data_IF_319510813637
#
_entry.id   IF_319510813637
#
_cell.length_a   1.000
_cell.length_b   1.000
_cell.length_c   1.000
_cell.angle_alpha   90.00
_cell.angle_beta   90.00
_cell.angle_gamma   90.00
#
_symmetry.space_group_name_H-M   'P 1'
#
loop_
_entity.id
_entity.type
_entity.pdbx_description
1 polymer ?
#
# COMPACT_ATOMS: atom_id res chain seq x y z
N UNK A 1 8.66 -16.85 -20.55
CA UNK A 1 7.76 -17.94 -19.57
C UNK A 1 6.55 -17.17 -19.34
N UNK A 2 5.60 -17.33 -19.10
CA UNK A 2 4.26 -16.77 -18.76
C UNK A 2 4.34 -16.95 -17.11
N UNK A 3 4.21 -15.74 -16.26
CA UNK A 3 4.79 -15.83 -15.10
C UNK A 3 3.45 -16.51 -14.62
N UNK A 4 2.98 -17.54 -13.61
CA UNK A 4 2.30 -18.44 -13.20
C UNK A 4 1.04 -17.66 -12.75
N UNK A 5 -0.09 -17.88 -13.35
CA UNK A 5 -1.30 -17.37 -12.64
C UNK A 5 -1.80 -17.34 -11.35
N UNK A 6 -1.12 -16.53 -10.15
CA UNK A 6 -1.61 -16.22 -8.97
C UNK A 6 -2.54 -15.61 -8.47
N UNK A 7 -3.48 -17.05 -7.95
CA UNK A 7 -4.95 -17.23 -7.47
C UNK A 7 -4.70 -16.17 -5.63
N UNK A 8 -5.64 -15.13 -6.38
CA UNK A 8 -5.69 -13.92 -5.51
C UNK A 8 -7.34 -13.87 -5.29
N UNK A 9 -7.05 -14.35 -3.21
CA UNK A 9 -8.55 -14.18 -2.86
C UNK A 9 -7.90 -12.49 -1.83
N UNK A 10 -9.00 -11.84 -2.15
CA UNK A 10 -9.40 -10.61 -1.81
C UNK A 10 -10.74 -11.11 -0.96
N UNK A 11 -10.15 -10.56 0.39
CA UNK A 11 -10.89 -10.09 1.36
C UNK A 11 -11.37 -8.76 1.88
N UNK A 12 -12.74 -8.17 2.50
CA UNK A 12 -13.48 -7.13 2.45
C UNK A 12 -12.70 -6.63 3.65
N UNK A 13 -12.18 -5.34 4.45
CA UNK A 13 -12.25 -5.25 5.62
C UNK A 13 -13.52 -5.16 6.52
N UNK A 14 -13.45 -6.25 7.47
CA UNK A 14 -14.94 -6.82 8.03
C UNK A 14 -14.00 -6.19 9.33
N UNK A 15 -12.97 -5.78 9.43
CA UNK A 15 -13.02 -5.55 11.15
C UNK A 15 -11.45 -4.84 11.14
N UNK A 16 -11.61 -3.97 12.07
CA UNK A 16 -10.13 -2.72 11.89
C UNK A 16 -9.23 -3.82 11.68
N UNK A 17 -8.06 -3.36 11.02
CA UNK A 17 -7.11 -3.59 10.25
C UNK A 17 -5.81 -2.94 10.25
N UNK A 18 -5.00 -2.68 10.79
CA UNK A 18 -3.60 -1.80 10.94
C UNK A 18 -2.38 -2.59 9.28
N UNK A 19 -1.99 -1.62 8.37
CA UNK A 19 -1.13 -1.87 7.59
C UNK A 19 -0.42 -0.42 7.29
N UNK A 20 1.02 -0.48 6.77
CA UNK A 20 1.76 0.21 6.60
C UNK A 20 2.15 0.56 5.15
N UNK A 21 2.00 1.88 4.99
CA UNK A 21 2.17 2.51 3.41
C UNK A 21 3.53 3.12 3.70
N UNK A 22 4.38 2.98 2.65
CA UNK A 22 5.57 4.52 2.51
C UNK A 22 4.73 5.21 1.63
N UNK A 23 5.12 6.35 1.44
CA UNK A 23 4.37 7.48 1.23
C UNK A 23 5.59 8.38 1.52
N UNK A 24 5.76 9.98 0.28
CA UNK A 24 6.83 11.10 0.75
C UNK A 24 5.90 12.01 1.40
N UNK A 25 6.31 12.82 1.98
CA UNK A 25 5.35 14.08 2.97
C UNK A 25 5.19 12.96 4.54
N UNK A 26 4.72 13.92 5.38
CA UNK A 26 4.76 13.53 6.64
C UNK A 26 3.80 14.20 7.35
N UNK A 27 2.62 14.34 6.63
CA UNK A 27 0.77 15.05 6.74
C UNK A 27 0.38 14.75 6.01
N UNK A 28 -0.82 14.35 6.10
CA UNK A 28 -1.95 13.41 5.65
C UNK A 28 -2.53 14.59 4.20
N UNK A 29 -2.26 16.13 4.83
CA UNK A 29 -2.89 17.17 3.83
C UNK A 29 -1.26 17.45 3.00
N UNK A 30 -0.87 17.30 2.71
CA UNK A 30 0.12 16.68 1.83
C UNK A 30 -0.29 16.28 0.45
N UNK A 31 -0.22 16.85 -0.54
CA UNK A 31 -0.34 16.36 -1.50
C UNK A 31 0.52 15.02 -1.94
N UNK A 32 1.94 15.19 -2.25
CA UNK A 32 2.20 14.07 -2.30
C UNK A 32 2.21 12.54 -1.52
N UNK A 33 1.53 12.67 -0.17
CA UNK A 33 0.69 11.70 0.54
C UNK A 33 -0.15 11.33 -0.48
N UNK A 34 -0.92 12.07 -0.38
CA UNK A 34 -2.32 11.78 -1.19
C UNK A 34 -2.08 11.16 -2.31
N UNK A 35 -1.07 11.90 -3.53
CA UNK A 35 -0.57 11.06 -4.52
C UNK A 35 0.11 9.33 -4.09
N UNK A 36 0.35 9.21 -3.14
CA UNK A 36 1.05 8.00 -2.82
C UNK A 36 0.17 6.79 -2.60
N UNK A 37 -0.87 7.33 -2.50
CA UNK A 37 -2.02 6.55 -2.00
C UNK A 37 -2.87 5.97 -3.51
N UNK A 38 -2.32 6.70 -4.23
CA UNK A 38 -2.67 5.88 -5.63
C UNK A 38 -2.35 5.13 -6.52
N UNK A 39 -2.85 3.64 -6.53
CA UNK A 39 -1.76 2.49 -7.51
C UNK A 39 -1.03 3.11 -8.86
N UNK A 40 -0.53 1.79 -8.75
CA UNK A 40 0.39 2.43 -10.26
C UNK A 40 -0.67 2.79 -11.39
N UNK A 41 -1.97 1.86 -11.32
CA UNK A 41 -2.50 1.97 -12.99
C UNK A 41 -3.46 3.70 -12.56
N UNK A 42 -4.04 3.98 -11.48
CA UNK A 42 -4.42 5.19 -11.51
C UNK A 42 -3.43 6.53 -11.57
N UNK A 43 -2.14 6.33 -11.46
CA UNK A 43 -1.02 7.03 -11.93
C UNK A 43 -0.86 6.96 -13.26
N UNK A 44 -1.52 5.92 -14.09
CA UNK A 44 -0.94 5.84 -15.75
C UNK A 44 0.32 5.21 -16.02
N UNK A 45 0.82 4.48 -14.85
CA UNK A 45 2.15 3.43 -14.77
C UNK A 45 2.27 2.78 -15.60
N UNK A 46 3.12 1.73 -16.29
CA UNK A 46 2.99 0.63 -16.97
C UNK A 46 3.28 -0.24 -16.18
N UNK A 47 2.67 -1.85 -15.93
CA UNK A 47 2.62 -2.63 -15.11
C UNK A 47 3.73 -3.46 -15.37
N UNK A 48 4.29 -3.88 -13.63
CA UNK A 48 5.97 -4.24 -14.14
C UNK A 48 5.64 -5.70 -12.63
N UNK A 49 6.53 -6.65 -13.21
CA UNK A 49 6.68 -7.75 -12.33
C UNK A 49 5.44 -8.54 -12.50
N UNK A 50 4.69 -8.44 -10.89
CA UNK A 50 3.43 -9.92 -10.79
C UNK A 50 2.57 -8.99 -11.46
N UNK A 51 2.20 -7.30 -11.46
CA UNK A 51 1.18 -6.78 -12.06
C UNK A 51 1.10 -6.73 -13.29
N UNK A 52 2.32 -7.91 -14.45
CA UNK A 52 2.15 -8.32 -15.75
C UNK A 52 0.93 -9.31 -15.71
N UNK A 53 1.34 -10.18 -14.51
CA UNK A 53 0.80 -11.12 -14.67
C UNK A 53 -0.86 -10.73 -14.29
N UNK A 54 -0.86 -10.05 -13.10
CA UNK A 54 -2.16 -9.69 -12.53
C UNK A 54 -2.72 -8.88 -12.17
N UNK A 55 -3.49 -7.93 -13.36
CA UNK A 55 -4.55 -6.99 -13.31
C UNK A 55 -4.58 -6.56 -12.19
N UNK A 56 -4.90 -6.98 -10.97
CA UNK A 56 -6.27 -6.66 -9.82
C UNK A 56 -4.49 -6.08 -9.12
N UNK A 57 -3.19 -6.44 -8.90
CA UNK A 57 -2.16 -6.31 -8.54
C UNK A 57 -2.14 -4.68 -8.57
N UNK A 58 -1.83 -4.61 -10.17
CA UNK A 58 -1.42 -3.11 -10.47
C UNK A 58 -2.54 -2.12 -10.39
N UNK A 59 -3.70 -2.79 -9.94
CA UNK A 59 -4.88 -1.61 -9.76
C UNK A 59 -5.03 -1.44 -8.05
N UNK A 60 -4.08 -1.71 -7.30
CA UNK A 60 -4.19 -1.84 -5.93
C UNK A 60 -3.37 -1.27 -5.31
N UNK A 61 -3.30 -0.86 -3.98
CA UNK A 61 -1.89 -0.26 -3.43
C UNK A 61 -1.13 -1.21 -2.89
N UNK A 62 0.26 -1.26 -3.01
CA UNK A 62 1.14 -1.89 -2.01
C UNK A 62 1.78 -1.47 -0.62
N UNK A 63 1.18 -2.35 0.14
CA UNK A 63 1.34 -2.37 1.77
C UNK A 63 1.83 -3.19 2.16
N UNK A 64 2.16 -3.15 3.98
CA UNK A 64 2.92 -4.07 4.66
C UNK A 64 2.40 -4.34 5.93
N UNK A 65 1.97 -6.01 6.42
CA UNK A 65 1.63 -5.63 7.78
C UNK A 65 2.91 -5.53 8.86
N UNK A 66 3.67 -5.22 8.62
CA UNK A 66 5.05 -4.51 9.86
C UNK A 66 5.13 -3.11 9.64
N UNK A 67 5.32 -1.83 10.04
CA UNK A 67 6.48 -0.87 10.21
C UNK A 67 7.65 -1.09 9.48
N UNK A 68 8.59 -1.54 10.78
CA UNK A 68 9.71 -2.25 9.98
C UNK A 68 9.89 -2.87 8.93
N UNK A 69 8.87 -3.76 8.39
CA UNK A 69 9.22 -4.11 6.92
C UNK A 69 8.78 -3.00 5.86
N UNK A 70 7.75 -1.82 6.60
CA UNK A 70 7.39 -1.54 4.99
C UNK A 70 9.02 -0.42 4.84
N UNK A 71 9.44 0.55 6.15
CA UNK A 71 10.70 0.92 6.47
C UNK A 71 12.22 0.31 5.95
N UNK A 72 12.21 -1.36 6.09
CA UNK A 72 13.70 -1.63 5.20
C UNK A 72 13.66 -1.75 4.08
N UNK A 73 11.78 -1.69 3.33
CA UNK A 73 12.04 -1.51 1.87
C UNK A 73 11.95 -0.15 1.59
N UNK A 74 12.19 1.11 2.12
CA UNK A 74 11.92 2.26 2.04
C UNK A 74 13.62 2.86 2.09
N UNK A 75 14.10 2.07 2.97
CA UNK A 75 15.84 2.59 3.38
C UNK A 75 16.38 1.72 1.75
N UNK A 76 15.87 0.72 1.77
CA UNK A 76 16.40 -0.25 0.25
C UNK A 76 15.97 0.42 -1.01
N UNK A 77 14.72 0.90 -1.65
CA UNK A 77 14.52 2.32 -2.18
C UNK A 77 13.99 3.45 -1.88
N UNK A 78 15.43 4.50 -1.64
CA UNK A 78 14.92 5.80 -1.22
C UNK A 78 13.53 6.94 -2.23
N UNK A 79 14.08 6.43 -3.57
CA UNK A 79 13.06 7.21 -4.43
C UNK A 79 11.84 6.32 -4.37
N UNK A 80 11.30 5.55 -3.37
CA UNK A 80 9.22 5.21 -3.29
C UNK A 80 8.95 5.74 -2.06
N UNK A 81 9.80 6.89 -1.28
CA UNK A 81 9.35 7.48 -0.18
C UNK A 81 10.16 7.59 1.50
N UNK A 82 10.22 8.05 2.16
CA UNK A 82 11.18 8.66 3.15
C UNK A 82 10.42 8.85 4.22
N UNK A 83 8.89 8.50 4.34
CA UNK A 83 7.95 7.82 5.53
C UNK A 83 6.89 7.17 5.40
N UNK A 84 6.39 6.29 6.70
CA UNK A 84 5.50 5.24 7.07
C UNK A 84 4.14 5.95 7.54
N UNK A 85 3.29 5.78 6.55
CA UNK A 85 2.32 5.82 6.99
C UNK A 85 1.30 4.92 7.60
N UNK A 86 0.60 4.63 8.57
CA UNK A 86 -0.08 3.92 9.22
C UNK A 86 -1.29 3.88 9.28
N UNK A 87 -1.88 2.96 8.12
CA UNK A 87 -3.01 2.79 7.92
C UNK A 87 -4.06 2.18 8.62
N UNK A 88 -5.24 2.70 9.32
CA UNK A 88 -6.02 2.15 10.36
C UNK A 88 -7.77 1.48 9.45
N UNK A 89 -7.42 0.85 8.37
CA UNK A 89 -8.52 0.57 7.80
C UNK A 89 -9.52 -0.11 8.67
N UNK A 90 -10.74 0.69 8.37
CA UNK A 90 -11.83 0.31 8.87
C UNK A 90 -13.35 -0.28 8.34
N UNK A 91 -14.20 -1.02 8.93
CA UNK A 91 -15.13 -1.24 7.95
C UNK A 91 -15.83 0.00 7.52
N UNK A 92 -16.41 -0.39 7.01
CA UNK A 92 -17.43 0.50 5.58
C UNK A 92 -17.28 1.25 4.95
N UNK A 93 -15.49 1.51 4.78
CA UNK A 93 -14.73 2.24 3.57
C UNK A 93 -14.67 1.58 2.21
N UNK A 94 -15.40 0.15 2.04
CA UNK A 94 -15.43 -0.41 0.86
C UNK A 94 -13.92 -0.66 0.61
N UNK A 95 -13.08 -0.91 1.33
CA UNK A 95 -12.06 -1.14 1.26
C UNK A 95 -11.80 -3.29 1.53
N UNK A 96 -10.74 -3.48 0.19
CA UNK A 96 -10.57 -5.10 0.36
C UNK A 96 -9.19 -4.71 0.30
N UNK A 97 -8.45 -6.26 0.76
CA UNK A 97 -7.04 -6.20 0.77
C UNK A 97 -6.70 -8.17 0.37
N UNK A 98 -5.48 -8.58 0.13
CA UNK A 98 -5.17 -9.22 -0.32
C UNK A 98 -3.27 -9.75 0.36
N UNK A 99 -3.04 -11.07 0.83
CA UNK A 99 -1.66 -11.01 1.07
C UNK A 99 -1.22 -11.19 -0.79
N UNK A 100 -0.23 -10.48 -1.34
CA UNK A 100 0.20 -10.76 -2.29
C UNK A 100 2.05 -10.53 -2.25
N UNK A 101 2.93 -11.18 -3.03
CA UNK A 101 3.88 -11.38 -3.15
C UNK A 101 4.92 -12.04 -1.95
N UNK A 102 5.66 -11.20 -1.47
CA UNK A 102 6.55 -11.66 -0.23
C UNK A 102 5.94 -11.96 1.11
N UNK A 103 5.57 -12.93 2.27
CA UNK A 103 4.92 -12.74 2.82
C UNK A 103 5.60 -11.26 4.06
N UNK A 104 3.92 -10.75 4.34
CA UNK A 104 3.73 -9.61 4.92
C UNK A 104 3.47 -8.46 3.87
N UNK A 105 3.81 -8.74 2.62
CA UNK A 105 3.56 -7.46 1.41
C UNK A 105 1.56 -7.83 1.29
N UNK A 106 1.09 -6.96 1.35
CA UNK A 106 -0.72 -6.76 1.30
C UNK A 106 -0.86 -5.87 0.15
N UNK A 107 -1.53 -6.40 -0.90
CA UNK A 107 -2.35 -5.24 -1.39
C UNK A 107 -3.61 -4.87 -1.38
N UNK A 108 -4.05 -3.90 -0.90
CA UNK A 108 -5.38 -2.98 -0.68
C UNK A 108 -5.66 -2.44 -2.04
N UNK A 109 -7.14 -2.39 -1.61
CA UNK A 109 -7.87 -1.57 -3.00
C UNK A 109 -9.21 -1.00 -1.92
N UNK A 110 -9.11 0.14 -2.67
CA UNK A 110 -10.11 1.46 -1.92
C UNK A 110 -9.28 2.51 -2.90
N UNK A 111 -10.56 3.81 -2.80
CA UNK A 111 -10.69 4.88 -3.13
C UNK A 111 -9.29 6.12 -2.49
N UNK A 112 -8.77 6.17 -2.94
CA UNK A 112 -7.27 7.22 -2.22
C UNK A 112 -7.92 8.20 -1.38
N UNK A 113 -9.11 8.87 -1.18
CA UNK A 113 -9.65 9.58 -0.26
C UNK A 113 -10.19 8.91 0.91
N UNK A 114 -10.65 7.35 0.92
CA UNK A 114 -11.07 6.59 1.88
C UNK A 114 -9.81 6.13 2.06
N UNK A 115 -8.50 5.52 1.69
CA UNK A 115 -7.27 5.40 2.43
C UNK A 115 -7.20 6.67 2.72
N UNK A 116 -6.64 7.86 2.82
CA UNK A 116 -6.83 8.80 3.32
C UNK A 116 -7.35 9.07 4.35
N UNK A 117 -8.45 9.15 4.66
CA UNK A 117 -9.07 8.91 6.16
C UNK A 117 -8.84 7.83 6.68
N UNK A 118 -8.11 6.87 6.33
CA UNK A 118 -7.40 6.09 7.14
C UNK A 118 -5.94 6.02 7.54
N UNK A 119 -5.77 7.06 7.35
CA UNK A 119 -4.18 7.87 7.76
C UNK A 119 -4.34 8.11 9.36
N UNK A 120 -4.00 7.23 10.35
CA UNK A 120 -3.73 7.48 11.85
C UNK A 120 -2.15 8.29 11.82
N UNK A 121 -1.09 8.05 11.16
CA UNK A 121 -0.10 8.71 12.26
C UNK A 121 0.85 8.28 10.65
N UNK A 122 1.64 9.28 10.75
CA UNK A 122 3.09 9.28 9.79
C UNK A 122 4.18 9.76 10.09
N UNK A 123 5.53 8.61 10.08
CA UNK A 123 6.37 8.98 11.18
C UNK A 123 7.30 8.41 9.46
N UNK A 124 8.77 9.18 9.89
CA UNK A 124 9.83 9.27 9.34
C UNK A 124 10.59 8.06 9.15
N UNK A 125 10.86 7.14 8.19
CA UNK A 125 11.93 6.14 7.83
C UNK A 125 12.81 5.88 8.80
N UNK A 126 13.48 6.89 9.46
CA UNK A 126 14.52 7.11 10.59
C UNK A 126 14.00 6.59 12.23
N UNK A 127 12.50 6.89 11.95
CA UNK A 127 12.12 6.84 13.60
C UNK A 127 10.92 5.19 13.34
N UNK A 128 11.59 4.75 12.49
CA UNK A 128 10.56 3.39 12.45
C UNK A 128 11.88 2.38 13.17
N UNK A 129 10.81 1.30 14.05
CA UNK A 129 12.03 0.03 14.54
C UNK A 129 12.63 -0.20 13.53
#
# INVERSE_FOLDING_TARGET
>A
MRPPVVELTAHAVVSETILFRIVRGASPQDPDVVAGLHSNYHRGFEPRGAEIANALVHMGLSTYRSAERAAGIARRWPRIGDHVAVLRLRPDHGIWFADTGEPGHVTVWGRPLQLLDCVADILPVEDQP
#
